data_IF_100805641859
#
_entry.id   IF_100805641859
#
_cell.length_a   1.000
_cell.length_b   1.000
_cell.length_c   1.000
_cell.angle_alpha   90.00
_cell.angle_beta   90.00
_cell.angle_gamma   90.00
#
_symmetry.space_group_name_H-M   'P 1'
#
loop_
_entity.id
_entity.type
_entity.pdbx_description
1 polymer ?
#
# COMPACT_ATOMS: atom_id res chain seq x y z
N UNK A 1 -10.25 20.18 -34.33
CA UNK A 1 -9.95 21.27 -33.99
C UNK A 1 -8.28 21.85 -34.20
N UNK A 2 -7.16 21.10 -33.29
CA UNK A 2 -5.75 21.22 -33.56
C UNK A 2 -4.83 20.73 -33.83
N UNK A 3 -5.34 19.89 -35.00
CA UNK A 3 -4.73 19.06 -36.06
C UNK A 3 -3.57 20.11 -37.33
N UNK A 4 -4.09 21.10 -37.08
CA UNK A 4 -3.24 22.63 -38.45
C UNK A 4 -2.56 23.08 -37.24
N UNK A 5 -1.99 23.17 -36.23
CA UNK A 5 -1.37 24.05 -35.56
C UNK A 5 -0.45 23.48 -34.47
N UNK A 6 0.19 22.56 -34.70
CA UNK A 6 1.10 21.85 -33.97
C UNK A 6 2.81 22.46 -33.44
N UNK A 7 2.83 23.33 -33.95
CA UNK A 7 3.73 24.81 -33.47
C UNK A 7 3.29 25.30 -32.23
N UNK A 8 2.20 25.47 -32.17
CA UNK A 8 1.49 26.10 -30.96
C UNK A 8 2.43 25.76 -29.76
N UNK A 9 3.12 26.79 -29.24
CA UNK A 9 3.32 27.18 -27.93
C UNK A 9 2.77 27.72 -26.82
N UNK A 10 1.66 28.43 -26.95
CA UNK A 10 0.74 28.90 -25.80
C UNK A 10 -0.71 28.73 -26.54
N UNK A 11 -1.25 27.51 -25.91
CA UNK A 11 -2.45 27.66 -25.21
C UNK A 11 -3.56 28.60 -24.30
N UNK A 12 -4.59 29.40 -24.35
CA UNK A 12 -5.08 29.73 -23.81
C UNK A 12 -6.71 30.06 -23.87
N UNK A 13 -7.83 29.02 -23.37
CA UNK A 13 -8.72 28.64 -23.59
C UNK A 13 -9.74 28.71 -22.36
N UNK A 14 -10.28 29.91 -21.53
CA UNK A 14 -10.71 30.23 -21.02
C UNK A 14 -12.46 30.76 -21.03
N UNK A 15 -13.38 30.42 -20.02
CA UNK A 15 -14.96 30.69 -19.75
C UNK A 15 -15.21 29.63 -20.87
N UNK A 16 -15.45 28.25 -21.21
CA UNK A 16 -15.67 27.55 -22.45
C UNK A 16 -16.75 26.72 -21.41
N UNK A 17 -17.82 26.05 -21.78
CA UNK A 17 -18.83 24.99 -21.26
C UNK A 17 -18.30 23.89 -21.60
N UNK A 18 -18.39 23.61 -22.91
CA UNK A 18 -17.98 22.98 -23.80
C UNK A 18 -16.69 21.89 -23.26
N UNK A 19 -15.61 22.42 -22.00
CA UNK A 19 -14.10 21.86 -21.40
C UNK A 19 -14.78 20.79 -20.11
N UNK A 20 -16.00 20.84 -20.17
CA UNK A 20 -16.46 19.85 -18.88
C UNK A 20 -16.01 18.39 -19.16
N UNK A 21 -15.90 18.33 -20.02
CA UNK A 21 -15.70 16.94 -20.33
C UNK A 21 -14.64 16.59 -22.06
N UNK A 22 -13.74 17.47 -22.04
CA UNK A 22 -13.17 17.26 -23.82
C UNK A 22 -12.83 15.67 -24.26
N UNK A 23 -12.50 15.30 -25.00
CA UNK A 23 -11.53 14.51 -25.33
C UNK A 23 -10.40 14.31 -25.18
N UNK A 24 -10.05 13.25 -24.54
CA UNK A 24 -8.84 13.38 -24.10
C UNK A 24 -7.83 13.14 -25.36
N UNK A 25 -8.18 13.13 -26.01
CA UNK A 25 -6.95 12.65 -27.32
C UNK A 25 -6.72 14.29 -27.83
N UNK A 26 -7.95 15.17 -27.47
CA UNK A 26 -7.98 16.56 -28.31
C UNK A 26 -6.32 17.75 -28.23
N UNK A 27 -5.42 17.25 -26.89
CA UNK A 27 -4.17 18.06 -27.13
C UNK A 27 -3.30 16.95 -27.51
N UNK A 28 -3.26 15.83 -28.22
CA UNK A 28 -2.16 14.96 -28.81
C UNK A 28 -1.70 15.76 -29.59
N UNK A 29 -2.27 16.23 -30.60
CA UNK A 29 -1.27 16.97 -31.61
C UNK A 29 -0.33 18.56 -31.48
N UNK A 30 -0.37 19.00 -29.93
CA UNK A 30 0.72 20.33 -29.20
C UNK A 30 1.24 19.23 -28.80
N UNK A 31 2.48 19.01 -29.01
CA UNK A 31 3.54 18.07 -28.63
C UNK A 31 4.63 19.31 -27.96
N UNK A 32 4.55 20.22 -29.37
CA UNK A 32 5.47 21.77 -28.95
C UNK A 32 4.95 22.63 -27.54
N UNK A 33 3.41 22.42 -27.03
CA UNK A 33 3.37 23.53 -26.27
C UNK A 33 3.89 23.73 -24.64
N UNK A 34 4.11 24.85 -24.49
CA UNK A 34 4.72 25.40 -23.46
C UNK A 34 4.37 26.02 -22.41
N UNK A 35 3.05 26.90 -22.94
CA UNK A 35 1.91 27.05 -21.47
C UNK A 35 0.16 26.33 -22.46
N UNK A 36 -0.23 25.83 -21.40
CA UNK A 36 -1.50 25.68 -21.21
C UNK A 36 -2.48 26.42 -20.42
N UNK A 37 -3.08 27.14 -20.24
CA UNK A 37 -4.15 28.13 -20.12
C UNK A 37 -5.28 27.75 -19.98
N UNK A 38 -5.96 26.56 -19.14
CA UNK A 38 -7.91 26.13 -19.21
C UNK A 38 -8.39 26.45 -17.99
N UNK A 39 -8.42 28.28 -17.19
CA UNK A 39 -8.60 28.56 -16.63
C UNK A 39 -10.18 29.01 -16.53
N UNK A 40 -11.57 29.21 -15.85
CA UNK A 40 -12.63 28.98 -15.72
C UNK A 40 -13.44 28.15 -16.45
N UNK A 41 -13.10 27.01 -16.59
CA UNK A 41 -13.74 26.12 -17.44
C UNK A 41 -14.60 25.04 -16.47
N UNK A 42 -15.24 23.99 -16.63
CA UNK A 42 -15.81 22.89 -16.13
C UNK A 42 -15.13 21.74 -15.47
N UNK A 43 -13.73 21.19 -15.96
CA UNK A 43 -12.72 20.27 -16.20
C UNK A 43 -13.15 19.72 -14.53
N UNK A 44 -13.21 18.21 -14.67
CA UNK A 44 -13.79 17.77 -13.11
C UNK A 44 -12.37 16.66 -13.36
N UNK A 45 -11.36 16.27 -14.56
CA UNK A 45 -10.34 15.55 -14.27
C UNK A 45 -9.20 15.99 -14.90
N UNK A 46 -8.23 15.20 -15.13
CA UNK A 46 -6.90 15.89 -15.80
C UNK A 46 -6.20 15.01 -17.27
N UNK A 47 -7.47 13.93 -17.26
CA UNK A 47 -7.41 12.70 -18.50
C UNK A 47 -6.70 12.95 -19.21
N UNK A 48 -7.59 14.18 -20.08
CA UNK A 48 -6.88 14.93 -21.26
C UNK A 48 -5.03 15.66 -21.45
N UNK A 49 -4.86 15.70 -20.25
CA UNK A 49 -3.42 15.78 -20.09
C UNK A 49 -2.45 14.41 -19.72
N UNK A 50 -2.61 13.76 -19.22
CA UNK A 50 -2.40 12.48 -19.13
C UNK A 50 -2.04 11.50 -20.57
N UNK A 51 -3.27 11.47 -21.12
CA UNK A 51 -3.21 11.10 -22.34
C UNK A 51 -2.53 12.01 -23.39
N UNK A 52 -2.07 13.41 -23.57
CA UNK A 52 -1.81 14.06 -24.57
C UNK A 52 0.15 13.87 -24.55
N UNK A 53 0.58 13.60 -23.01
CA UNK A 53 1.79 13.34 -23.26
C UNK A 53 2.78 14.68 -23.65
N UNK A 54 2.04 15.67 -23.09
CA UNK A 54 3.02 16.82 -23.27
C UNK A 54 4.11 17.44 -22.40
N UNK A 55 5.50 16.84 -23.53
CA UNK A 55 6.63 17.08 -22.70
C UNK A 55 7.39 18.24 -22.59
N UNK A 56 6.89 19.30 -23.33
CA UNK A 56 7.81 19.93 -22.88
C UNK A 56 6.82 21.65 -22.71
N UNK A 57 5.78 21.08 -21.89
CA UNK A 57 5.07 21.80 -21.31
C UNK A 57 5.89 22.60 -20.02
N UNK A 58 5.69 23.71 -19.33
CA UNK A 58 6.72 24.29 -18.52
C UNK A 58 5.36 25.14 -17.64
N UNK A 59 4.37 25.62 -17.89
CA UNK A 59 3.13 26.07 -17.51
C UNK A 59 2.01 25.55 -17.71
N UNK A 60 1.22 25.12 -16.22
CA UNK A 60 -0.19 24.82 -16.50
C UNK A 60 -0.90 25.51 -15.08
N UNK A 61 -2.13 26.04 -16.05
CA UNK A 61 -3.39 27.06 -15.25
C UNK A 61 -4.13 26.30 -15.82
N UNK A 62 -5.12 26.10 -14.22
CA UNK A 62 -6.43 25.60 -14.33
C UNK A 62 -7.47 25.57 -13.60
N UNK A 63 -7.15 27.18 -12.94
CA UNK A 63 -7.83 27.50 -11.74
C UNK A 63 -9.26 28.07 -12.19
N UNK A 64 -9.89 28.03 -11.08
CA UNK A 64 -11.48 28.07 -10.73
C UNK A 64 -12.02 26.78 -12.31
N UNK A 65 -11.76 25.71 -11.69
CA UNK A 65 -11.99 24.39 -12.20
C UNK A 65 -13.02 23.93 -11.30
N UNK A 66 -13.21 22.55 -11.65
CA UNK A 66 -14.15 21.56 -10.74
C UNK A 66 -13.55 20.12 -10.31
N UNK A 67 -11.94 20.57 -10.75
CA UNK A 67 -11.05 19.45 -9.93
C UNK A 67 -11.44 18.85 -8.77
N UNK A 68 -11.47 17.86 -8.45
CA UNK A 68 -12.01 17.06 -7.17
C UNK A 68 -10.50 16.11 -6.66
N UNK A 69 -10.28 15.00 -7.15
CA UNK A 69 -8.67 14.51 -6.73
C UNK A 69 -7.60 14.57 -8.26
N UNK A 70 -6.63 14.63 -7.83
CA UNK A 70 -5.87 14.93 -8.83
C UNK A 70 -5.07 13.79 -8.43
N UNK A 71 -4.67 12.97 -9.79
CA UNK A 71 -3.88 12.24 -9.40
C UNK A 71 -2.35 12.71 -9.66
N UNK A 72 -1.34 12.18 -8.96
CA UNK A 72 -0.17 12.71 -9.17
C UNK A 72 1.36 12.03 -10.42
N UNK A 73 -0.06 11.22 -10.89
CA UNK A 73 0.56 10.34 -12.59
C UNK A 73 0.93 11.19 -13.05
N UNK A 74 -0.46 11.92 -13.06
CA UNK A 74 -0.46 13.18 -14.52
C UNK A 74 0.77 13.60 -15.17
N UNK A 75 1.71 14.23 -13.50
CA UNK A 75 2.91 14.72 -13.99
C UNK A 75 3.88 13.79 -14.57
N UNK A 76 3.67 12.98 -14.32
CA UNK A 76 5.00 12.28 -14.77
C UNK A 76 4.99 12.07 -16.06
N UNK A 77 3.80 12.66 -17.26
CA UNK A 77 3.67 13.29 -18.29
C UNK A 77 4.30 14.19 -18.95
N UNK A 78 4.34 15.11 -17.84
CA UNK A 78 4.65 16.84 -18.02
C UNK A 78 6.36 16.91 -17.49
N UNK A 79 7.34 16.29 -17.91
CA UNK A 79 9.01 16.26 -17.33
C UNK A 79 9.45 17.62 -17.16
N UNK A 80 8.97 18.73 -18.06
CA UNK A 80 9.11 20.18 -18.32
C UNK A 80 8.40 21.20 -17.48
N UNK A 81 7.57 20.38 -16.74
CA UNK A 81 6.75 21.62 -16.04
C UNK A 81 7.41 22.21 -15.03
N UNK A 82 7.50 23.35 -14.79
CA UNK A 82 7.52 24.13 -14.03
C UNK A 82 6.67 25.11 -12.86
N UNK A 83 5.64 25.64 -13.48
CA UNK A 83 4.53 26.57 -13.08
C UNK A 83 2.95 25.13 -12.76
N UNK A 84 2.57 25.20 -11.63
CA UNK A 84 1.18 24.58 -11.63
C UNK A 84 0.34 25.85 -10.79
N UNK A 85 -0.80 25.98 -11.57
CA UNK A 85 -2.00 26.77 -10.86
C UNK A 85 -3.07 25.73 -10.29
N UNK A 86 -3.83 25.04 -9.25
CA UNK A 86 -4.84 24.76 -9.36
C UNK A 86 -5.97 25.49 -8.46
N UNK A 87 -5.31 26.77 -8.14
CA UNK A 87 -6.49 27.45 -7.00
C UNK A 87 -7.37 27.46 -7.80
N UNK A 88 -8.88 27.85 -6.50
CA UNK A 88 -10.13 27.66 -6.80
C UNK A 88 -10.94 25.83 -7.44
N UNK A 89 -10.47 25.35 -7.40
CA UNK A 89 -10.96 23.84 -7.53
C UNK A 89 -11.59 23.41 -6.36
N UNK A 90 -12.39 22.40 -6.46
CA UNK A 90 -13.36 21.65 -5.42
C UNK A 90 -12.65 19.84 -4.61
N UNK A 91 -11.52 20.94 -4.18
CA UNK A 91 -10.29 19.46 -3.47
C UNK A 91 -11.26 18.64 -2.66
N UNK A 92 -10.93 17.49 -2.26
CA UNK A 92 -11.21 16.33 -1.54
C UNK A 92 -10.30 16.16 -0.76
N UNK A 93 -10.54 16.19 0.87
CA UNK A 93 -9.44 16.03 2.12
C UNK A 93 -10.22 14.92 2.25
N UNK A 94 -9.10 13.52 1.72
CA UNK A 94 -9.44 11.99 1.89
C UNK A 94 -8.09 11.66 1.46
N UNK A 95 -7.93 10.45 1.41
CA UNK A 95 -7.08 9.79 0.84
C UNK A 95 -6.37 9.57 -0.41
N UNK A 96 -8.02 9.81 -1.05
CA UNK A 96 -7.86 9.88 -2.90
C UNK A 96 -6.46 10.96 -3.26
N UNK A 97 -6.65 12.30 -2.35
CA UNK A 97 -6.00 13.18 -2.89
C UNK A 97 -4.09 13.24 -2.00
N UNK A 98 -4.05 12.27 -1.05
CA UNK A 98 -2.94 11.54 -0.14
C UNK A 98 -1.46 12.21 -1.28
N UNK A 99 -1.69 11.15 -2.52
CA UNK A 99 -0.87 11.05 -3.12
C UNK A 99 0.13 13.08 -3.86
N UNK A 100 -1.26 13.39 -4.22
CA UNK A 100 -0.78 14.41 -4.88
C UNK A 100 -0.49 15.69 -3.27
N UNK A 101 -0.79 15.17 -2.55
CA UNK A 101 -0.14 16.40 -1.23
C UNK A 101 1.23 15.82 -0.98
N UNK A 102 1.59 14.86 -1.12
CA UNK A 102 2.93 14.18 -0.88
C UNK A 102 3.66 14.62 -1.85
N UNK A 103 3.24 14.50 -3.12
CA UNK A 103 4.05 15.14 -4.47
C UNK A 103 4.19 16.90 -4.22
N UNK A 104 3.16 17.27 -3.81
CA UNK A 104 3.75 19.10 -3.66
C UNK A 104 4.90 18.91 -2.49
N UNK A 105 4.63 18.11 -1.60
CA UNK A 105 5.37 18.44 -0.40
C UNK A 105 6.94 17.85 -0.65
N UNK A 106 7.21 16.90 -1.72
CA UNK A 106 8.58 16.11 -1.86
C UNK A 106 8.81 17.09 -3.34
N UNK A 107 8.14 17.65 -4.06
CA UNK A 107 8.67 18.07 -5.58
C UNK A 107 8.98 19.24 -5.03
N UNK A 108 10.39 19.15 -5.52
CA UNK A 108 11.05 21.15 -5.36
C UNK A 108 11.45 21.55 -7.01
N UNK A 109 11.16 20.97 -8.05
CA UNK A 109 10.92 21.76 -9.33
C UNK A 109 9.93 21.74 -9.77
N UNK A 110 8.87 21.49 -9.69
CA UNK A 110 7.44 22.67 -9.83
C UNK A 110 7.17 23.49 -9.08
N UNK A 111 6.92 24.62 -9.38
CA UNK A 111 6.23 25.79 -8.05
C UNK A 111 4.71 25.51 -8.33
N UNK A 112 4.40 25.17 -7.02
CA UNK A 112 2.79 25.06 -7.17
C UNK A 112 1.95 26.06 -6.24
N UNK A 113 1.41 27.07 -7.02
CA UNK A 113 1.04 28.29 -7.18
C UNK A 113 -0.11 28.30 -5.83
N UNK A 114 0.02 29.33 -4.59
CA UNK A 114 -0.70 29.32 -3.71
C UNK A 114 -1.14 27.94 -2.70
N UNK A 115 -0.57 26.76 -3.07
CA UNK A 115 -0.43 25.65 -2.88
C UNK A 115 -0.92 25.44 -1.35
N UNK A 116 -0.52 26.28 -0.79
CA UNK A 116 -0.71 26.36 1.21
C UNK A 116 -1.97 26.77 1.04
N UNK A 117 -2.73 27.23 0.10
CA UNK A 117 -3.94 28.00 0.53
C UNK A 117 -5.19 27.49 0.23
N UNK A 118 -4.84 26.14 -1.01
CA UNK A 118 -6.10 25.22 -1.36
C UNK A 118 -6.72 24.68 0.20
N UNK A 119 -8.42 25.01 -0.24
CA UNK A 119 -8.89 24.79 0.91
C UNK A 119 -10.01 23.16 0.27
N UNK A 120 -10.15 22.38 0.96
CA UNK A 120 -11.22 21.61 0.66
C UNK A 120 -12.36 21.56 0.48
N UNK A 121 -13.01 21.02 -0.82
CA UNK A 121 -14.82 21.01 -0.25
C UNK A 121 -15.27 20.46 0.21
N UNK A 122 -14.67 19.25 0.12
CA UNK A 122 -15.41 17.82 0.47
C UNK A 122 -13.95 16.76 1.67
N UNK A 123 -15.18 15.77 2.03
CA UNK A 123 -16.11 16.12 2.56
C UNK A 123 -16.59 17.14 3.90
N UNK A 124 -18.15 17.27 3.74
CA UNK A 124 -18.48 18.48 4.50
C UNK A 124 -17.62 18.12 6.34
N UNK A 125 -17.25 17.10 6.57
CA UNK A 125 -16.76 17.48 7.81
C UNK A 125 -14.69 17.95 7.63
N UNK A 126 -14.43 17.87 6.72
CA UNK A 126 -13.03 18.74 6.58
C UNK A 126 -13.60 19.61 5.51
N UNK A 127 -14.65 20.69 5.14
CA UNK A 127 -15.17 21.46 4.81
C UNK A 127 -14.59 22.96 4.92
N UNK A 128 -13.68 23.53 3.90
CA UNK A 128 -13.34 24.86 4.28
C UNK A 128 -11.61 24.77 5.33
N UNK A 129 -11.30 23.69 5.51
CA UNK A 129 -9.58 22.91 5.74
C UNK A 129 -8.56 23.18 4.70
N UNK A 130 -7.39 23.06 5.26
CA UNK A 130 -6.39 23.54 4.17
C UNK A 130 -5.71 22.26 3.53
N UNK A 131 -6.07 21.76 2.58
CA UNK A 131 -5.51 20.32 1.70
C UNK A 131 -4.33 19.85 2.01
N UNK A 132 -3.04 20.59 2.69
CA UNK A 132 -1.93 20.64 2.67
C UNK A 132 -1.94 20.10 4.37
N UNK A 133 -2.92 20.45 4.88
CA UNK A 133 -2.94 20.04 6.59
C UNK A 133 -3.81 18.75 6.85
N UNK A 134 -4.09 18.19 5.57
CA UNK A 134 -4.94 16.74 6.05
C UNK A 134 -3.95 15.70 6.22
N UNK A 135 -4.07 15.34 7.42
CA UNK A 135 -3.28 13.80 7.14
C UNK A 135 -3.37 12.80 6.76
N UNK A 136 -2.18 13.01 5.72
CA UNK A 136 -1.74 11.59 4.86
C UNK A 136 -1.63 10.51 5.75
N UNK A 137 -0.79 10.37 6.96
CA UNK A 137 -0.39 9.19 7.61
C UNK A 137 -1.04 8.21 8.06
N UNK A 138 -2.39 8.73 8.07
CA UNK A 138 -3.73 7.95 8.17
C UNK A 138 -4.17 7.14 6.75
N UNK A 139 -3.73 6.95 5.49
CA UNK A 139 -3.82 6.58 4.33
C UNK A 139 -3.27 5.22 4.38
N UNK A 140 -1.80 5.43 4.76
CA UNK A 140 -0.80 4.41 4.79
C UNK A 140 -1.15 3.23 6.11
N UNK A 141 -1.54 4.07 7.66
CA UNK A 141 -1.33 3.07 8.55
C UNK A 141 -2.55 2.05 8.70
N UNK A 142 -2.46 1.12 8.25
CA UNK A 142 -2.93 -0.07 8.83
C UNK A 142 -2.96 -0.73 10.23
N UNK A 143 -2.46 0.65 11.18
CA UNK A 143 -1.93 0.12 12.61
C UNK A 143 -2.78 -0.67 13.44
N UNK A 144 -4.69 -0.34 13.02
CA UNK A 144 -5.56 -0.88 13.66
C UNK A 144 -5.69 -2.93 13.06
N UNK A 145 -5.06 -2.83 11.50
CA UNK A 145 -5.05 -4.03 10.71
C UNK A 145 -3.93 -4.65 12.02
N UNK A 146 -2.82 -4.06 12.06
CA UNK A 146 -1.13 -4.90 12.61
C UNK A 146 -1.85 -4.48 14.20
N UNK A 147 -2.16 -3.89 14.62
CA UNK A 147 -2.45 -4.31 16.59
C UNK A 147 -3.35 -5.45 16.44
N UNK A 148 -4.52 -5.49 15.53
CA UNK A 148 -5.64 -6.40 15.73
C UNK A 148 -4.99 -7.57 14.99
N UNK A 149 -4.11 -8.28 14.13
CA UNK A 149 -3.36 -9.32 13.64
C UNK A 149 -2.67 -9.84 15.19
N UNK A 150 -1.65 -8.70 15.46
CA UNK A 150 -0.71 -9.31 16.64
C UNK A 150 -1.32 -9.30 17.89
N UNK A 151 -2.32 -8.69 18.34
CA UNK A 151 -3.01 -9.04 19.24
C UNK A 151 -3.83 -10.41 19.43
N UNK A 152 -4.52 -10.78 17.67
CA UNK A 152 -5.04 -11.86 17.43
C UNK A 152 -3.65 -13.24 18.09
N UNK A 153 -2.81 -13.24 17.35
CA UNK A 153 -1.24 -14.21 17.19
C UNK A 153 -1.25 -13.99 18.97
N UNK A 154 -1.05 -13.17 19.54
CA UNK A 154 -0.48 -13.20 20.88
C UNK A 154 -1.40 -14.24 21.28
N UNK A 155 -3.22 -14.25 21.29
CA UNK A 155 -3.79 -14.78 21.98
C UNK A 155 -3.77 -16.21 21.80
N UNK A 156 -3.85 -16.65 20.25
CA UNK A 156 -3.39 -18.01 19.82
C UNK A 156 -2.12 -18.66 20.67
N UNK A 157 -0.95 -17.56 20.76
CA UNK A 157 0.05 -18.62 21.33
C UNK A 157 0.04 -18.73 22.98
N UNK A 158 -0.65 -17.67 23.44
CA UNK A 158 -0.89 -18.10 25.18
C UNK A 158 -1.69 -18.70 25.46
N UNK A 159 -2.26 -19.38 24.53
CA UNK A 159 -4.19 -20.64 24.23
C UNK A 159 -3.29 -21.89 23.91
N UNK A 160 -2.27 -22.08 22.93
CA UNK A 160 -1.59 -22.87 22.78
C UNK A 160 -0.61 -23.64 23.51
N UNK A 161 0.42 -22.30 24.27
CA UNK A 161 1.46 -22.93 25.18
C UNK A 161 0.38 -23.48 26.52
N UNK A 162 -0.42 -22.75 26.90
CA UNK A 162 -1.53 -23.53 28.05
C UNK A 162 -2.27 -24.89 27.71
N UNK A 163 -2.49 -24.60 26.58
CA UNK A 163 -3.09 -26.28 25.59
C UNK A 163 -1.84 -27.30 26.06
N UNK A 164 -1.03 -27.19 25.25
CA UNK A 164 0.14 -27.70 25.40
C UNK A 164 0.79 -28.12 27.02
N UNK A 165 0.82 -27.34 27.47
CA UNK A 165 1.16 -27.57 28.94
C UNK A 165 0.45 -28.32 30.03
N UNK A 166 -1.12 -27.99 29.53
CA UNK A 166 -2.05 -28.42 30.74
C UNK A 166 -2.29 -30.35 29.95
N UNK A 167 -2.33 -30.20 28.64
CA UNK A 167 -3.04 -31.46 28.15
C UNK A 167 -2.11 -31.89 27.66
N UNK A 168 -1.09 -31.90 26.73
CA UNK A 168 0.01 -32.67 26.27
C UNK A 168 0.93 -32.66 26.62
N UNK A 169 1.67 -32.52 28.08
CA UNK A 169 3.02 -32.41 28.31
C UNK A 169 3.37 -33.72 28.89
N UNK A 170 2.35 -34.24 29.29
CA UNK A 170 2.68 -35.77 30.32
C UNK A 170 2.84 -37.07 28.70
N UNK A 171 1.81 -36.32 27.28
CA UNK A 171 2.12 -36.80 26.04
C UNK A 171 3.32 -36.83 25.58
N UNK A 172 3.80 -35.73 25.76
CA UNK A 172 4.91 -35.12 24.47
C UNK A 172 6.17 -36.08 25.98
N UNK A 173 6.17 -35.52 26.87
CA UNK A 173 7.59 -36.07 27.53
C UNK A 173 7.34 -37.74 27.33
N UNK A 174 6.46 -38.74 27.29
CA UNK A 174 6.62 -40.28 27.15
C UNK A 174 6.72 -40.55 25.52
N UNK A 175 6.42 -39.61 24.63
CA UNK A 175 6.60 -39.55 22.97
C UNK A 175 8.06 -39.05 23.01
N UNK A 176 9.02 -38.17 23.71
CA UNK A 176 10.61 -37.63 23.45
C UNK A 176 10.74 -39.13 24.23
N UNK A 177 10.84 -39.78 25.29
CA UNK A 177 11.06 -41.14 25.65
C UNK A 177 11.23 -42.29 24.80
N UNK A 178 9.67 -42.44 24.37
CA UNK A 178 9.79 -43.43 22.95
C UNK A 178 10.29 -43.28 22.11
N UNK A 179 10.95 -42.32 21.38
CA UNK A 179 11.14 -41.44 20.20
C UNK A 179 13.00 -41.64 20.21
N UNK A 180 13.69 -41.65 21.84
CA UNK A 180 14.61 -41.57 22.49
C UNK A 180 15.28 -43.44 22.15
N UNK A 181 14.42 -43.75 22.91
CA UNK A 181 14.05 -45.21 22.91
C UNK A 181 14.93 -46.43 21.37
N UNK A 182 13.66 -45.62 20.40
CA UNK A 182 13.78 -46.10 19.37
C UNK A 182 15.15 -45.64 18.41
N UNK A 183 15.52 -44.61 18.84
CA UNK A 183 16.73 -43.77 18.15
C UNK A 183 18.30 -44.90 18.56
N UNK A 184 17.98 -44.99 20.29
CA UNK A 184 19.06 -45.78 20.58
C UNK A 184 18.79 -47.34 20.17
N UNK A 185 18.04 -47.85 19.67
CA UNK A 185 17.73 -48.66 19.23
C UNK A 185 18.13 -49.24 18.02
N UNK A 186 17.47 -48.10 17.12
CA UNK A 186 17.94 -48.32 15.45
C UNK A 186 19.79 -47.69 15.60
N UNK A 187 20.63 -47.36 16.49
CA UNK A 187 21.92 -47.08 16.56
C UNK A 187 22.46 -48.55 16.55
N UNK A 188 21.89 -48.78 17.66
CA UNK A 188 22.62 -50.36 18.49
C UNK A 188 22.26 -51.37 17.33
N UNK A 189 21.27 -51.55 16.88
CA UNK A 189 20.80 -52.72 15.75
C UNK A 189 21.47 -51.89 14.40
N UNK A 190 22.26 -51.20 14.18
CA UNK A 190 23.14 -50.57 12.97
C UNK A 190 24.48 -51.15 13.69
N UNK A 191 24.79 -50.97 14.96
CA UNK A 191 26.17 -51.51 15.19
C UNK A 191 26.39 -52.98 15.22
N UNK A 192 25.73 -53.68 15.35
CA UNK A 192 25.40 -55.23 15.44
C UNK A 192 25.95 -56.04 16.80
N UNK A 193 25.31 -55.48 17.76
CA UNK A 193 26.02 -56.14 19.04
C UNK A 193 25.51 -57.51 19.37
N UNK A 194 26.60 -58.49 19.53
CA UNK A 194 26.61 -60.14 19.42
C UNK A 194 25.66 -60.21 20.99
N UNK A 195 24.36 -60.15 21.13
CA UNK A 195 23.46 -60.49 22.12
C UNK A 195 23.66 -61.97 22.68
N UNK A 196 24.34 -62.17 23.90
CA UNK A 196 24.25 -63.46 24.72
C UNK A 196 23.14 -64.20 25.23
N UNK A 197 22.16 -63.21 24.89
CA UNK A 197 20.65 -63.65 25.75
C UNK A 197 19.80 -62.77 24.62
N UNK A 198 18.07 -63.50 24.63
CA UNK A 198 17.42 -63.43 23.90
C UNK A 198 16.65 -62.73 24.31
N UNK A 199 16.14 -62.93 25.98
CA UNK A 199 15.17 -62.46 27.00
C UNK A 199 16.25 -62.51 28.39
N UNK A 200 15.92 -61.54 29.43
CA UNK A 200 15.89 -61.57 30.85
C UNK A 200 14.93 -61.60 31.40
N UNK A 201 14.87 -62.65 32.14
CA UNK A 201 13.09 -63.10 32.50
C UNK A 201 13.41 -63.10 33.92
N UNK A 202 13.18 -61.96 34.72
CA UNK A 202 12.68 -61.82 36.00
C UNK A 202 11.77 -62.54 36.57
N UNK A 203 11.92 -63.28 37.71
CA UNK A 203 11.33 -63.86 38.36
C UNK A 203 11.58 -63.57 39.71
N UNK A 204 10.03 -64.18 40.79
CA UNK A 204 10.56 -63.55 42.36
C UNK A 204 10.61 -65.11 42.79
N UNK A 205 11.63 -65.25 43.63
CA UNK A 205 12.54 -66.12 43.68
C UNK A 205 10.99 -66.90 45.01
N UNK A 206 10.12 -66.53 45.56
CA UNK A 206 9.34 -67.02 46.23
C UNK A 206 8.01 -67.87 45.23
N UNK A 207 8.09 -67.99 44.37
CA UNK A 207 7.60 -68.61 43.18
C UNK A 207 8.07 -69.89 42.46
N UNK A 208 9.50 -70.24 43.15
CA UNK A 208 10.18 -71.27 42.68
C UNK A 208 9.61 -72.61 43.29
N UNK A 209 8.90 -73.79 42.46
CA UNK A 209 9.04 -75.10 43.16
C UNK A 209 9.89 -75.62 43.73
N UNK A 210 9.83 -76.39 44.89
CA UNK A 210 11.26 -76.78 45.24
C UNK A 210 11.42 -78.43 44.17
N UNK A 211 12.54 -78.59 43.83
CA UNK A 211 12.81 -79.95 43.23
C UNK A 211 13.48 -80.42 43.87
N UNK A 212 12.57 -81.82 44.28
CA UNK A 212 12.86 -83.00 45.11
C UNK A 212 13.38 -83.93 44.00
#
# INVERSE_FOLDING_TARGET
>A
MFLFAPRLLNLEITDNEQWQSPDPKILTPLGDLRKLDLSENHLQSLDLISEANLTKLERLILTNNELKIIDEHVFDSLPSLKYLDLSGNLFVCNCSNAGFIQWVLSNKQVYVARAFQYRCAYPLSHQGELLLSFNVRSCWESEGLICFVTSSFLVLVTLLSSFVYHFLRWQLVYGYFLFRARLYDRKKRREGSTHVYDAFVSYNVHDEDPVT
#
